data_IF_488142901815
#
_entry.id   IF_488142901815
#
_cell.length_a   1.000
_cell.length_b   1.000
_cell.length_c   1.000
_cell.angle_alpha   90.00
_cell.angle_beta   90.00
_cell.angle_gamma   90.00
#
_symmetry.space_group_name_H-M   'P 1'
#
loop_
_entity.id
_entity.type
_entity.pdbx_description
1 polymer ?
#
# COMPACT_ATOMS: atom_id res chain seq x y z
N UNK A 1 16.82 4.42 -23.61
CA UNK A 1 15.60 4.91 -22.92
C UNK A 1 13.93 5.03 -23.64
N UNK A 2 14.08 5.43 -24.92
CA UNK A 2 12.71 4.98 -26.04
C UNK A 2 12.11 3.85 -26.23
N UNK A 3 12.65 2.93 -26.13
CA UNK A 3 12.42 1.23 -26.78
C UNK A 3 11.99 0.56 -25.26
N UNK A 4 12.61 1.04 -23.90
CA UNK A 4 12.17 0.36 -22.95
C UNK A 4 10.42 0.96 -22.75
N UNK A 5 10.12 2.21 -22.97
CA UNK A 5 8.77 2.42 -22.81
C UNK A 5 7.64 2.24 -23.97
N UNK A 6 8.28 1.81 -25.19
CA UNK A 6 7.57 1.24 -26.27
C UNK A 6 7.01 -0.20 -25.49
N UNK A 7 7.79 -0.79 -25.18
CA UNK A 7 7.60 -2.33 -24.51
C UNK A 7 6.75 -1.99 -23.05
N UNK A 8 6.70 -1.37 -22.76
CA UNK A 8 5.76 -1.13 -21.36
C UNK A 8 4.52 -0.97 -22.24
N UNK A 9 4.21 0.30 -22.64
CA UNK A 9 3.30 -0.04 -23.64
C UNK A 9 2.51 -0.86 -24.15
N UNK A 10 3.48 -1.68 -25.06
CA UNK A 10 2.91 -2.23 -25.77
C UNK A 10 2.84 -4.18 -25.11
N UNK A 11 3.44 -4.42 -24.39
CA UNK A 11 3.02 -5.21 -22.97
C UNK A 11 1.56 -5.21 -22.10
N UNK A 12 1.02 -3.74 -22.04
CA UNK A 12 -0.08 -3.02 -21.40
C UNK A 12 -1.26 -3.33 -22.27
N UNK A 13 -1.13 -2.71 -23.96
CA UNK A 13 -1.78 -3.46 -24.92
C UNK A 13 -2.18 -4.34 -24.99
N UNK A 14 -1.32 -5.22 -25.11
CA UNK A 14 -1.02 -6.73 -25.70
C UNK A 14 -1.90 -7.90 -23.99
N UNK A 15 -2.17 -7.14 -23.09
CA UNK A 15 -2.80 -7.30 -21.46
C UNK A 15 -3.97 -6.77 -21.60
N UNK A 16 -4.20 -6.24 -22.01
CA UNK A 16 -5.62 -5.29 -22.29
C UNK A 16 -6.49 -5.93 -23.13
N UNK A 17 -5.62 -6.57 -24.63
CA UNK A 17 -6.01 -7.34 -25.58
C UNK A 17 -6.82 -8.60 -25.05
N UNK A 18 -5.29 -9.51 -24.62
CA UNK A 18 -5.67 -10.89 -23.83
C UNK A 18 -6.79 -10.76 -23.08
N UNK A 19 -7.32 -9.51 -22.52
CA UNK A 19 -8.22 -9.56 -21.11
C UNK A 19 -9.50 -9.64 -21.97
N UNK A 20 -9.70 -9.14 -23.08
CA UNK A 20 -10.87 -8.93 -23.79
C UNK A 20 -11.55 -10.41 -24.56
N UNK A 21 -10.54 -11.06 -24.65
CA UNK A 21 -11.03 -12.60 -25.17
C UNK A 21 -11.48 -13.73 -24.93
N UNK A 22 -10.86 -13.67 -23.07
CA UNK A 22 -11.11 -14.84 -22.23
C UNK A 22 -12.54 -14.96 -21.90
N UNK A 23 -13.88 -15.36 -23.08
CA UNK A 23 -15.07 -15.64 -22.77
C UNK A 23 -14.56 -17.64 -22.33
N UNK A 24 -14.30 -17.60 -21.16
CA UNK A 24 -13.82 -19.15 -20.74
C UNK A 24 -14.99 -19.42 -20.07
N UNK A 25 -16.62 -19.38 -20.75
CA UNK A 25 -17.68 -20.35 -20.61
C UNK A 25 -17.59 -21.86 -20.21
N UNK A 26 -16.83 -22.19 -18.99
CA UNK A 26 -16.63 -23.09 -18.43
C UNK A 26 -18.02 -24.10 -17.88
N UNK A 27 -18.63 -24.86 -19.22
CA UNK A 27 -19.86 -25.82 -19.14
C UNK A 27 -20.36 -27.02 -17.97
N UNK A 28 -20.91 -26.89 -17.15
CA UNK A 28 -21.47 -27.02 -15.97
C UNK A 28 -21.32 -28.67 -16.12
N UNK A 29 -21.50 -29.12 -17.52
CA UNK A 29 -22.51 -30.49 -17.70
C UNK A 29 -21.81 -32.19 -17.55
N UNK A 30 -20.73 -31.67 -16.85
CA UNK A 30 -19.54 -33.28 -16.66
C UNK A 30 -19.32 -33.85 -15.53
N UNK A 31 -19.87 -33.04 -14.30
CA UNK A 31 -19.28 -33.28 -12.94
C UNK A 31 -20.73 -33.86 -12.00
N UNK A 32 -21.79 -33.63 -12.38
CA UNK A 32 -22.83 -33.70 -11.60
C UNK A 32 -23.04 -35.25 -11.07
N UNK A 33 -23.33 -36.16 -10.06
CA UNK A 33 -23.62 -37.05 -9.88
C UNK A 33 -22.01 -38.39 -9.90
N UNK A 34 -21.09 -37.82 -10.21
CA UNK A 34 -19.86 -38.30 -9.89
C UNK A 34 -19.88 -39.00 -8.37
N UNK A 35 -19.50 -40.03 -7.66
CA UNK A 35 -18.50 -40.24 -6.29
C UNK A 35 -17.72 -39.24 -5.81
N UNK A 36 -18.35 -38.96 -4.51
CA UNK A 36 -16.98 -38.31 -4.33
C UNK A 36 -17.51 -38.44 -2.38
N UNK A 37 -16.00 -38.57 -1.85
CA UNK A 37 -15.66 -38.17 -0.12
C UNK A 37 -15.51 -37.07 0.32
N UNK A 38 -15.09 -36.10 -0.52
CA UNK A 38 -15.17 -34.82 0.22
C UNK A 38 -15.31 -33.72 -1.12
N UNK A 39 -15.43 -32.27 -0.74
CA UNK A 39 -15.81 -31.22 -1.69
C UNK A 39 -15.07 -31.42 -2.96
N UNK A 40 -13.98 -31.50 -2.69
CA UNK A 40 -12.80 -31.12 -3.60
C UNK A 40 -13.01 -32.38 -5.10
N UNK A 41 -13.06 -32.86 -4.65
CA UNK A 41 -13.71 -33.93 -5.91
C UNK A 41 -14.54 -33.69 -6.63
N UNK A 42 -15.63 -33.15 -6.38
CA UNK A 42 -16.78 -32.46 -7.27
C UNK A 42 -16.05 -31.02 -8.10
N UNK A 43 -15.06 -30.86 -8.33
CA UNK A 43 -14.19 -29.78 -9.24
C UNK A 43 -13.97 -28.73 -8.78
N UNK A 44 -14.51 -28.36 -7.41
CA UNK A 44 -14.61 -27.00 -6.66
C UNK A 44 -15.50 -26.03 -7.37
N UNK A 45 -16.74 -26.28 -7.81
CA UNK A 45 -17.37 -25.98 -7.83
C UNK A 45 -18.22 -25.15 -7.23
N UNK A 46 -18.41 -23.68 -7.57
CA UNK A 46 -19.05 -23.43 -6.10
C UNK A 46 -20.58 -23.50 -5.97
N UNK A 47 -21.67 -24.12 -6.95
CA UNK A 47 -22.57 -24.77 -7.19
C UNK A 47 -22.70 -26.11 -6.73
N UNK A 48 -21.73 -26.67 -6.43
CA UNK A 48 -21.07 -28.09 -6.07
C UNK A 48 -21.01 -28.68 -4.62
N UNK A 49 -21.91 -29.48 -3.98
CA UNK A 49 -21.51 -29.88 -2.69
C UNK A 49 -21.34 -31.89 -2.62
N UNK A 50 -20.77 -32.38 -1.85
CA UNK A 50 -20.90 -33.14 -1.53
C UNK A 50 -22.20 -33.96 -0.84
N UNK A 51 -23.43 -34.62 -1.77
CA UNK A 51 -24.19 -34.86 -1.04
C UNK A 51 -24.45 -36.61 -1.39
N UNK A 52 -24.46 -37.37 -0.51
CA UNK A 52 -25.04 -38.91 0.09
C UNK A 52 -23.91 -39.45 -1.40
N UNK A 53 -22.51 -39.07 -0.69
CA UNK A 53 -21.14 -39.30 -2.17
C UNK A 53 -21.72 -39.35 -3.42
N UNK A 54 -22.22 -38.53 -3.84
CA UNK A 54 -22.27 -37.94 -4.98
C UNK A 54 -22.16 -36.44 -4.99
N UNK A 55 -21.75 -36.06 -6.30
CA UNK A 55 -21.60 -34.44 -6.56
C UNK A 55 -23.28 -33.56 -6.78
N UNK A 56 -24.05 -32.91 -5.94
CA UNK A 56 -24.79 -32.33 -6.27
C UNK A 56 -24.86 -30.90 -5.82
N UNK A 57 -26.06 -30.06 -5.88
CA UNK A 57 -25.98 -29.21 -5.65
C UNK A 57 -26.65 -28.79 -4.49
N UNK A 58 -26.05 -28.39 -3.31
CA UNK A 58 -26.29 -27.72 -2.08
C UNK A 58 -27.59 -27.89 -1.55
N UNK A 59 -28.05 -28.62 0.05
CA UNK A 59 -29.27 -28.00 0.45
C UNK A 59 -29.10 -27.54 1.82
N UNK A 60 -27.82 -28.93 2.27
CA UNK A 60 -27.63 -28.31 3.65
C UNK A 60 -26.35 -27.74 3.76
N UNK A 61 -25.80 -27.06 5.00
CA UNK A 61 -24.54 -26.61 4.98
C UNK A 61 -23.56 -27.88 5.67
N UNK A 62 -23.70 -28.73 5.58
CA UNK A 62 -23.11 -30.38 5.94
C UNK A 62 -22.89 -30.55 4.16
N UNK A 63 -23.38 -30.42 3.51
CA UNK A 63 -23.01 -30.56 2.02
C UNK A 63 -22.17 -29.80 1.39
N UNK A 64 -21.73 -28.91 1.84
CA UNK A 64 -20.05 -27.98 1.59
C UNK A 64 -19.18 -28.68 2.07
N UNK A 65 -19.25 -29.64 2.76
CA UNK A 65 -18.03 -30.52 3.30
C UNK A 65 -16.65 -29.57 3.81
N UNK A 66 -16.56 -29.32 5.11
CA UNK A 66 -15.19 -29.27 5.71
C UNK A 66 -14.88 -29.82 6.82
N UNK A 67 -13.45 -30.20 7.17
CA UNK A 67 -12.83 -30.91 7.72
C UNK A 67 -13.71 -29.98 9.19
N UNK A 68 -13.92 -30.53 9.71
CA UNK A 68 -14.17 -30.65 11.12
C UNK A 68 -14.65 -29.24 11.78
N UNK A 69 -14.38 -28.32 10.69
CA UNK A 69 -14.66 -26.80 11.24
C UNK A 69 -15.68 -26.17 10.25
N UNK A 70 -16.68 -25.68 10.30
CA UNK A 70 -17.70 -25.20 9.44
C UNK A 70 -17.53 -24.17 8.57
N UNK A 71 -16.43 -24.17 7.99
CA UNK A 71 -16.05 -22.99 7.14
C UNK A 71 -16.67 -22.48 5.90
N UNK A 72 -17.76 -23.56 5.32
CA UNK A 72 -18.08 -23.42 3.98
C UNK A 72 -19.94 -23.71 4.49
N UNK A 73 -21.13 -22.39 4.14
CA UNK A 73 -22.35 -23.15 3.90
C UNK A 73 -22.92 -22.45 2.74
N UNK A 74 -24.23 -23.11 2.49
CA UNK A 74 -24.71 -23.32 1.60
C UNK A 74 -25.94 -22.03 1.47
N UNK A 75 -25.46 -21.36 0.36
CA UNK A 75 -26.30 -19.88 0.38
C UNK A 75 -27.60 -19.87 -0.55
N UNK A 76 -28.65 -19.86 -0.71
CA UNK A 76 -29.57 -20.10 -1.67
C UNK A 76 -29.93 -18.62 -2.17
N UNK A 77 -29.65 -18.11 -3.28
CA UNK A 77 -29.61 -16.80 -3.55
C UNK A 77 -30.64 -16.53 -4.70
N UNK A 78 -31.75 -15.37 -4.42
CA UNK A 78 -32.87 -15.26 -4.72
C UNK A 78 -32.87 -15.07 -6.05
N UNK A 79 -33.45 -15.45 -6.94
CA UNK A 79 -33.73 -15.22 -8.76
C UNK A 79 -33.53 -16.12 -9.49
N UNK A 80 -33.95 -17.84 -9.18
CA UNK A 80 -33.64 -18.90 -9.92
C UNK A 80 -32.39 -19.29 -10.12
N UNK A 81 -31.54 -19.04 -9.60
CA UNK A 81 -30.10 -19.23 -9.61
C UNK A 81 -30.27 -20.46 -8.18
N UNK A 82 -29.27 -21.69 -8.98
CA UNK A 82 -28.99 -22.83 -7.67
C UNK A 82 -28.23 -21.94 -7.04
N UNK A 83 -28.44 -22.79 -5.08
CA UNK A 83 -27.08 -22.48 -4.40
C UNK A 83 -26.50 -22.48 -4.69
N UNK A 84 -25.18 -21.84 -3.56
CA UNK A 84 -23.99 -21.92 -4.11
C UNK A 84 -23.31 -22.08 -2.50
N UNK A 85 -22.32 -23.24 -2.30
CA UNK A 85 -21.44 -23.18 -1.57
C UNK A 85 -20.54 -22.13 -1.06
N UNK A 86 -20.65 -21.23 -0.50
CA UNK A 86 -19.81 -19.79 0.03
C UNK A 86 -18.92 -20.12 1.79
N UNK A 87 -18.03 -19.47 1.31
CA UNK A 87 -17.31 -19.48 2.83
C UNK A 87 -18.68 -18.98 4.02
N UNK A 88 -18.35 -19.14 5.31
CA UNK A 88 -18.93 -18.62 6.42
C UNK A 88 -18.82 -16.89 6.32
N UNK A 89 -19.51 -16.37 6.91
CA UNK A 89 -19.19 -15.17 7.34
C UNK A 89 -18.38 -14.98 8.53
N UNK A 90 -17.74 -14.21 8.43
CA UNK A 90 -16.95 -13.51 9.60
C UNK A 90 -17.57 -13.27 10.83
N UNK A 91 -18.53 -12.87 11.37
CA UNK A 91 -19.99 -13.33 12.72
C UNK A 91 -20.37 -14.45 12.94
N UNK A 92 -20.66 -14.96 12.08
CA UNK A 92 -21.09 -16.59 12.03
C UNK A 92 -20.96 -17.26 11.35
N UNK A 93 -20.91 -18.56 12.39
CA UNK A 93 -20.70 -19.23 13.60
C UNK A 93 -19.37 -18.79 13.97
N UNK A 94 -18.99 -18.42 15.70
CA UNK A 94 -17.92 -17.87 15.47
C UNK A 94 -17.19 -19.05 16.17
N UNK A 95 -16.38 -19.17 15.58
CA UNK A 95 -15.64 -20.85 15.79
C UNK A 95 -14.17 -20.92 16.78
N UNK A 96 -13.84 -21.46 17.38
CA UNK A 96 -12.31 -21.42 18.02
C UNK A 96 -11.09 -21.03 17.20
N UNK A 97 -11.23 -21.76 15.70
CA UNK A 97 -10.31 -21.31 14.43
C UNK A 97 -10.22 -19.72 14.80
N UNK A 98 -11.56 -18.76 14.59
CA UNK A 98 -11.63 -17.29 14.32
C UNK A 98 -10.94 -16.94 15.86
N UNK A 99 -10.84 -17.02 16.87
CA UNK A 99 -10.32 -16.16 17.79
C UNK A 99 -8.76 -16.75 17.88
N UNK A 100 -8.41 -17.87 17.25
CA UNK A 100 -7.05 -18.46 16.99
C UNK A 100 -6.43 -17.40 16.08
N UNK A 101 -6.87 -17.18 15.35
CA UNK A 101 -7.02 -16.67 14.10
C UNK A 101 -6.38 -14.96 14.20
N UNK A 102 -7.78 -13.97 15.35
CA UNK A 102 -7.41 -13.11 15.51
C UNK A 102 -6.43 -12.54 16.75
N UNK A 103 -5.92 -13.73 17.62
CA UNK A 103 -4.70 -13.46 17.90
C UNK A 103 -3.47 -13.47 17.66
N UNK A 104 -3.50 -14.38 16.21
CA UNK A 104 -2.48 -14.72 15.96
C UNK A 104 -2.26 -13.36 14.39
N UNK A 105 -3.25 -12.70 14.09
CA UNK A 105 -3.43 -11.46 13.49
C UNK A 105 -2.99 -10.46 13.93
N UNK A 106 -3.09 -10.23 15.28
CA UNK A 106 -3.28 -9.13 16.19
C UNK A 106 -1.23 -9.88 16.91
N UNK A 107 -0.85 -10.78 16.96
CA UNK A 107 0.36 -10.71 17.03
C UNK A 107 1.34 -10.48 15.76
N UNK A 108 0.83 -10.94 14.80
CA UNK A 108 1.63 -10.59 13.62
C UNK A 108 1.85 -9.08 13.17
N UNK A 109 0.25 -8.52 13.42
CA UNK A 109 0.57 -7.01 13.54
C UNK A 109 1.37 -6.07 14.30
N UNK A 110 1.27 -6.77 15.51
CA UNK A 110 2.37 -6.15 16.57
C UNK A 110 4.02 -6.25 16.10
N UNK A 111 4.09 -7.60 15.82
CA UNK A 111 5.89 -8.06 15.30
C UNK A 111 6.18 -7.41 14.35
N UNK A 112 5.50 -6.93 12.95
CA UNK A 112 5.28 -6.51 11.75
C UNK A 112 5.67 -4.89 12.17
N UNK A 113 4.65 -4.86 13.10
CA UNK A 113 5.34 -2.66 13.03
C UNK A 113 6.52 -2.74 14.41
N UNK A 114 7.13 -3.65 15.12
CA UNK A 114 8.01 -3.52 15.46
C UNK A 114 9.32 -3.46 14.45
N UNK A 115 9.19 -4.79 13.46
CA UNK A 115 9.89 -4.77 12.81
C UNK A 115 10.18 -3.35 11.61
N UNK A 116 8.95 -2.68 11.69
CA UNK A 116 8.81 -1.02 10.96
C UNK A 116 8.24 -1.83 9.24
N UNK A 117 7.79 -3.07 9.04
CA UNK A 117 7.47 -3.40 8.08
C UNK A 117 6.02 -3.73 8.00
N UNK A 118 5.10 -3.48 8.87
CA UNK A 118 3.40 -2.92 8.67
C UNK A 118 2.54 -4.07 8.91
N UNK A 119 3.25 -5.75 9.16
CA UNK A 119 2.57 -6.53 9.69
C UNK A 119 1.47 -7.49 8.42
N UNK A 120 0.92 -6.70 7.43
CA UNK A 120 -0.27 -6.99 6.79
C UNK A 120 0.24 -8.15 6.37
N UNK A 121 1.30 -8.43 5.05
CA UNK A 121 1.58 -9.46 4.39
C UNK A 121 1.75 -10.77 5.05
N UNK A 122 1.35 -11.12 6.57
CA UNK A 122 1.08 -12.67 7.04
C UNK A 122 -0.13 -12.93 6.83
N UNK A 123 -1.05 -11.70 7.10
CA UNK A 123 -2.54 -11.75 7.11
C UNK A 123 -3.21 -13.09 6.64
N UNK A 124 -2.98 -12.15 4.97
CA UNK A 124 -3.79 -13.34 4.19
C UNK A 124 -3.51 -14.65 4.20
N UNK A 125 -2.08 -15.17 4.06
CA UNK A 125 -1.97 -16.66 4.55
C UNK A 125 -2.23 -17.33 5.49
N UNK A 126 -1.78 -16.57 6.81
CA UNK A 126 -2.70 -16.53 8.17
C UNK A 126 -4.39 -17.14 7.70
N UNK A 127 -5.14 -15.99 7.11
CA UNK A 127 -6.62 -16.49 7.00
C UNK A 127 -6.78 -17.98 6.15
N UNK A 128 -6.28 -18.13 5.11
CA UNK A 128 -6.10 -18.94 4.34
C UNK A 128 -5.86 -20.39 5.43
N UNK A 129 -5.00 -20.23 5.87
CA UNK A 129 -4.22 -21.50 6.78
C UNK A 129 -5.25 -21.89 7.84
N UNK A 130 -5.26 -20.85 8.64
CA UNK A 130 -6.09 -20.96 9.94
C UNK A 130 -7.71 -20.96 10.15
N UNK A 131 -8.57 -20.17 9.02
CA UNK A 131 -9.69 -20.38 8.57
C UNK A 131 -10.11 -21.30 7.90
N UNK A 132 -9.21 -21.26 6.58
CA UNK A 132 -9.64 -21.94 5.41
C UNK A 132 -10.54 -20.97 4.21
N UNK A 133 -10.27 -19.63 4.37
CA UNK A 133 -10.96 -18.84 3.82
C UNK A 133 -10.01 -18.89 2.44
N UNK A 134 -11.00 -18.96 1.33
CA UNK A 134 -10.26 -18.65 -0.11
C UNK A 134 -9.87 -16.92 -0.11
N UNK A 135 -9.16 -16.79 -1.50
CA UNK A 135 -8.21 -15.57 -1.05
C UNK A 135 -9.33 -14.76 -1.21
N UNK A 136 -10.26 -14.71 -2.02
CA UNK A 136 -11.45 -13.24 -2.22
C UNK A 136 -11.95 -12.73 -1.02
N UNK A 137 -12.60 -13.94 0.26
CA UNK A 137 -12.33 -13.31 1.32
C UNK A 137 -11.73 -13.07 2.16
N UNK A 138 -10.57 -13.76 2.44
CA UNK A 138 -9.12 -13.48 3.02
C UNK A 138 -8.50 -11.71 2.91
N UNK A 139 -8.65 -11.32 1.39
CA UNK A 139 -7.98 -10.14 0.68
C UNK A 139 -8.95 -9.22 1.55
N UNK A 140 -10.23 -9.00 1.61
CA UNK A 140 -10.95 -8.15 2.03
C UNK A 140 -10.65 -8.11 3.76
N UNK A 141 -10.87 -9.13 4.30
CA UNK A 141 -10.93 -9.00 5.72
C UNK A 141 -9.64 -8.44 5.96
N UNK A 142 -8.39 -9.02 5.45
CA UNK A 142 -6.70 -8.47 5.94
C UNK A 142 -7.11 -7.11 5.40
N UNK A 143 -7.32 -6.08 4.56
CA UNK A 143 -7.34 -5.39 4.12
C UNK A 143 -8.51 -4.07 5.42
N UNK A 144 -9.25 -4.60 6.12
CA UNK A 144 -9.86 -4.30 7.50
C UNK A 144 -9.21 -4.77 8.34
N UNK A 145 -8.33 -5.60 8.74
CA UNK A 145 -7.72 -6.06 9.94
C UNK A 145 -6.48 -4.21 10.11
N UNK A 146 -5.65 -4.21 8.76
CA UNK A 146 -4.32 -3.41 8.15
C UNK A 146 -4.86 -1.89 8.35
N UNK A 147 -6.18 -2.22 7.79
CA UNK A 147 -6.92 -0.08 8.29
C UNK A 147 -6.78 0.00 9.57
N UNK A 148 -7.25 -0.76 10.62
CA UNK A 148 -7.46 -0.60 11.69
C UNK A 148 -6.18 -0.76 12.98
N UNK A 149 -5.17 -1.68 12.68
CA UNK A 149 -3.46 -1.33 12.58
C UNK A 149 -3.02 0.03 12.61
N UNK A 150 -3.36 0.64 11.25
CA UNK A 150 -3.04 1.77 10.43
C UNK A 150 -3.88 2.90 11.60
N UNK A 151 -4.83 2.64 12.19
CA UNK A 151 -5.37 4.30 12.54
C UNK A 151 -4.86 3.84 13.65
N UNK A 152 -4.91 2.80 14.26
CA UNK A 152 -4.14 2.90 16.34
C UNK A 152 -2.61 3.28 15.96
N UNK A 153 -2.07 2.78 14.85
CA UNK A 153 -0.59 3.56 14.96
C UNK A 153 -0.71 5.16 14.77
N UNK A 154 -1.03 5.64 13.70
CA UNK A 154 -1.53 7.21 13.67
C UNK A 154 -2.05 7.48 14.85
N UNK A 155 -2.63 7.28 15.54
CA UNK A 155 -3.53 7.75 17.06
C UNK A 155 -2.02 7.63 18.11
N UNK A 156 -1.43 6.86 17.76
CA UNK A 156 -0.50 7.00 18.96
C UNK A 156 0.72 7.68 18.55
N UNK A 157 0.94 7.72 17.14
CA UNK A 157 1.90 8.76 16.66
C UNK A 157 1.37 10.29 16.40
N UNK A 158 -0.13 10.58 16.45
CA UNK A 158 -0.35 11.77 16.39
C UNK A 158 0.58 12.95 17.06
N UNK A 159 0.60 13.10 18.10
CA UNK A 159 1.60 13.59 19.41
C UNK A 159 3.00 13.73 19.20
N UNK A 160 3.61 12.57 18.11
CA UNK A 160 5.18 12.31 18.49
C UNK A 160 5.77 13.37 17.75
N UNK A 161 6.70 14.00 18.13
CA UNK A 161 7.88 14.73 16.97
C UNK A 161 9.27 14.08 16.75
N UNK A 162 9.82 14.80 15.45
CA UNK A 162 11.17 14.20 14.49
C UNK A 162 12.31 13.69 15.51
N UNK A 163 12.82 12.47 15.71
CA UNK A 163 13.87 12.66 16.79
C UNK A 163 15.22 13.37 16.45
N UNK A 164 14.89 14.22 15.54
CA UNK A 164 16.13 14.42 14.96
C UNK A 164 15.84 15.85 14.83
N UNK A 165 14.89 16.49 14.61
CA UNK A 165 14.39 17.70 14.90
C UNK A 165 13.36 17.99 15.98
N UNK A 166 13.62 18.87 16.85
CA UNK A 166 12.19 19.09 18.18
C UNK A 166 11.37 19.52 17.38
N UNK A 167 11.23 20.05 16.33
CA UNK A 167 10.44 21.49 16.10
C UNK A 167 9.51 20.94 14.80
N UNK A 168 9.80 19.61 13.81
CA UNK A 168 9.40 18.96 13.06
C UNK A 168 8.27 17.93 13.54
N UNK A 169 6.88 17.95 13.41
CA UNK A 169 6.09 16.17 13.66
C UNK A 169 6.40 15.04 13.02
N UNK A 170 6.38 14.26 13.38
CA UNK A 170 6.88 12.81 12.76
C UNK A 170 6.33 12.44 11.47
N UNK A 171 4.74 13.32 11.32
CA UNK A 171 4.08 12.71 9.63
C UNK A 171 4.22 13.98 8.85
N UNK A 172 5.10 13.79 7.66
CA UNK A 172 4.63 14.90 6.87
C UNK A 172 3.14 14.48 6.04
N UNK A 173 2.64 15.34 6.44
CA UNK A 173 1.32 15.63 5.67
C UNK A 173 1.32 15.70 4.29
N UNK A 174 2.41 16.85 3.47
CA UNK A 174 2.35 16.82 2.40
C UNK A 174 2.93 15.39 1.53
N UNK A 175 3.92 14.79 1.99
CA UNK A 175 4.48 13.68 1.38
C UNK A 175 3.40 12.73 1.34
N UNK A 176 2.38 12.37 2.26
CA UNK A 176 1.41 11.61 2.68
C UNK A 176 0.21 12.03 1.16
N UNK A 177 0.22 13.42 1.01
CA UNK A 177 -0.57 14.14 0.04
C UNK A 177 -0.36 13.70 -1.20
N UNK A 178 1.12 13.32 -1.18
CA UNK A 178 1.07 13.14 -2.53
C UNK A 178 1.53 11.25 -3.23
N UNK A 179 1.31 10.59 -1.68
CA UNK A 179 1.30 9.03 -1.87
C UNK A 179 0.01 8.74 -2.09
N UNK A 180 -0.80 9.23 -1.74
CA UNK A 180 -2.02 8.39 -1.59
C UNK A 180 -2.87 8.51 -2.82
N UNK A 181 -3.19 9.56 -3.25
CA UNK A 181 -4.05 9.88 -4.58
C UNK A 181 -4.15 8.47 -5.42
N UNK A 182 -2.15 8.64 -6.07
CA UNK A 182 -1.70 7.36 -7.23
C UNK A 182 -1.80 6.17 -6.54
N UNK A 183 -1.44 6.27 -5.34
CA UNK A 183 -1.91 4.76 -4.47
C UNK A 183 -3.28 3.88 -5.08
N UNK A 184 -4.63 4.77 -4.35
CA UNK A 184 -6.00 5.01 -5.08
C UNK A 184 -6.55 4.52 -6.01
N UNK A 185 -5.39 5.20 -7.40
CA UNK A 185 -5.54 5.02 -8.90
C UNK A 185 -4.96 3.57 -8.73
N UNK A 186 -3.70 3.20 -8.41
CA UNK A 186 -3.50 1.31 -8.17
C UNK A 186 -4.59 0.47 -7.72
N UNK A 187 -5.32 1.11 -6.41
CA UNK A 187 -5.92 0.25 -5.98
C UNK A 187 -7.14 0.08 -6.47
N UNK A 188 -7.70 0.69 -7.47
CA UNK A 188 -9.13 0.08 -7.97
C UNK A 188 -8.90 -0.50 -9.01
N UNK A 189 -7.69 -0.17 -9.75
CA UNK A 189 -7.48 -1.29 -11.06
C UNK A 189 -6.81 -2.91 -10.75
N UNK A 190 -6.71 -2.70 -9.17
CA UNK A 190 -5.76 -4.23 -8.51
C UNK A 190 -7.20 -4.42 -7.71
N UNK A 191 -8.60 -3.89 -7.57
CA UNK A 191 -9.39 -4.41 -6.92
C UNK A 191 -10.19 -5.02 -8.55
N UNK A 192 -9.92 -4.14 -9.78
CA UNK A 192 -10.66 -4.68 -10.57
C UNK A 192 -10.12 -6.48 -11.24
N UNK A 193 -8.90 -6.04 -10.98
CA UNK A 193 -8.09 -7.35 -11.47
C UNK A 193 -8.39 -8.69 -10.73
N UNK A 194 -8.46 -8.61 -9.05
CA UNK A 194 -9.07 -9.40 -8.44
C UNK A 194 -10.07 -9.83 -8.43
N UNK A 195 -10.98 -9.39 -9.09
CA UNK A 195 -12.54 -9.59 -9.65
C UNK A 195 -12.20 -10.39 -10.81
N UNK A 196 -11.49 -10.27 -11.81
CA UNK A 196 -11.22 -10.97 -13.19
C UNK A 196 -10.21 -12.14 -12.57
N UNK A 197 -9.08 -12.33 -12.10
CA UNK A 197 -8.27 -12.91 -11.75
C UNK A 197 -8.95 -14.58 -11.38
N UNK A 198 -8.24 -15.66 -11.55
CA UNK A 198 -8.83 -16.97 -10.95
C UNK A 198 -8.16 -16.91 -9.90
N UNK A 199 -8.58 -17.56 -8.25
CA UNK A 199 -7.77 -17.53 -7.06
C UNK A 199 -6.48 -18.46 -6.82
N UNK A 200 -6.40 -19.27 -8.41
CA UNK A 200 -4.71 -19.77 -8.01
C UNK A 200 -3.73 -18.90 -8.27
N UNK A 201 -4.05 -17.87 -9.70
CA UNK A 201 -3.35 -17.32 -9.59
C UNK A 201 -3.12 -16.23 -8.57
N UNK A 202 -3.95 -15.37 -8.02
CA UNK A 202 -3.45 -14.85 -6.72
C UNK A 202 -2.81 -15.07 -5.54
N UNK A 203 -3.10 -16.55 -5.36
CA UNK A 203 -1.71 -17.37 -4.72
C UNK A 203 -0.94 -17.90 -5.02
N UNK A 204 -0.89 -17.86 -6.10
CA UNK A 204 0.69 -18.30 -6.63
C UNK A 204 1.71 -16.58 -6.88
N UNK A 205 0.76 -15.30 -6.62
CA UNK A 205 1.35 -14.29 -6.84
C UNK A 205 1.79 -13.64 -5.44
N UNK A 206 0.74 -14.19 -4.31
CA UNK A 206 1.04 -14.13 -3.26
C UNK A 206 2.15 -14.89 -2.65
N UNK A 207 2.16 -15.57 -2.99
CA UNK A 207 3.26 -16.87 -2.82
C UNK A 207 4.69 -15.89 -3.52
N UNK A 208 4.90 -15.47 -4.25
CA UNK A 208 6.15 -15.30 -5.45
C UNK A 208 6.20 -13.79 -4.73
N UNK A 209 5.43 -13.04 -4.25
CA UNK A 209 5.46 -11.71 -3.65
C UNK A 209 6.12 -12.27 -2.15
N UNK A 210 6.16 -12.97 -1.39
CA UNK A 210 6.47 -13.21 0.14
C UNK A 210 7.78 -13.93 -0.05
N UNK A 211 7.50 -13.89 -0.99
CA UNK A 211 9.13 -15.33 -1.37
C UNK A 211 10.17 -14.02 -1.83
N UNK A 212 9.74 -12.94 -2.63
CA UNK A 212 10.36 -12.02 -2.69
C UNK A 212 10.54 -11.10 -1.48
N UNK A 213 9.80 -10.54 -0.58
CA UNK A 213 10.06 -9.74 0.27
C UNK A 213 10.66 -10.14 1.43
N UNK A 214 10.54 -11.74 1.80
CA UNK A 214 11.08 -12.40 2.62
C UNK A 214 12.81 -12.08 2.02
N UNK A 215 12.96 -12.76 0.79
CA UNK A 215 14.35 -12.99 0.42
C UNK A 215 15.01 -11.40 0.70
N UNK A 216 14.33 -10.37 0.00
CA UNK A 216 15.26 -9.00 0.57
C UNK A 216 15.12 -8.15 2.27
N UNK A 217 14.21 -8.92 2.76
CA UNK A 217 14.60 -8.62 4.06
C UNK A 217 15.56 -9.40 5.19
N UNK A 218 15.84 -10.73 4.72
CA UNK A 218 16.50 -11.76 5.36
C UNK A 218 17.87 -10.85 4.49
N UNK A 219 18.64 -10.19 3.11
CA UNK A 219 19.50 -10.06 2.70
C UNK A 219 20.06 -8.80 3.50
N UNK A 220 18.95 -7.66 3.98
CA UNK A 220 19.10 -6.74 4.39
C UNK A 220 19.36 -6.50 5.87
N UNK A 221 18.76 -8.05 6.59
CA UNK A 221 18.98 -8.53 8.00
C UNK A 221 20.35 -8.66 8.14
N UNK A 222 21.05 -9.70 7.44
CA UNK A 222 22.25 -10.51 6.80
C UNK A 222 23.24 -9.36 6.77
N UNK A 223 23.23 -7.99 5.61
CA UNK A 223 24.32 -6.53 5.82
C UNK A 223 23.52 -5.85 6.90
N UNK A 224 22.97 -5.71 8.03
CA UNK A 224 22.71 -5.29 9.04
C UNK A 224 23.74 -6.02 10.11
N UNK A 225 23.41 -7.08 10.65
CA UNK A 225 24.06 -7.98 11.18
C UNK A 225 25.45 -8.28 10.93
N UNK A 226 26.55 -7.57 9.99
CA UNK A 226 27.48 -8.32 9.69
C UNK A 226 28.16 -6.40 10.30
N UNK A 227 27.50 -5.85 9.77
CA UNK A 227 28.08 -4.23 9.95
C UNK A 227 28.02 -4.11 11.80
N UNK A 228 27.27 -4.75 12.56
CA UNK A 228 26.89 -4.51 13.65
C UNK A 228 27.89 -5.34 14.26
N UNK A 229 28.31 -6.73 13.93
CA UNK A 229 29.24 -7.48 14.49
C UNK A 229 30.53 -7.15 14.05
N UNK A 230 30.98 -6.03 13.15
CA UNK A 230 32.32 -5.41 12.92
C UNK A 230 32.56 -4.35 13.62
N UNK A 231 31.46 -3.54 13.59
CA UNK A 231 31.10 -2.84 15.03
C UNK A 231 31.83 -3.26 16.33
N UNK A 232 30.71 -4.48 16.77
CA UNK A 232 31.47 -5.33 17.74
C UNK A 232 32.72 -5.45 17.92
N UNK A 233 33.37 -6.04 16.67
CA UNK A 233 34.50 -6.14 17.02
C UNK A 233 35.72 -5.20 16.88
N UNK A 234 35.50 -4.43 16.43
CA UNK A 234 36.33 -2.99 16.78
C UNK A 234 36.15 -2.45 18.07
N UNK A 235 35.26 -2.62 18.41
CA UNK A 235 34.93 -2.13 20.26
C UNK A 235 35.74 -3.11 21.01
N UNK A 236 35.68 -4.39 20.96
CA UNK A 236 36.49 -5.43 21.41
C UNK A 236 38.05 -5.21 21.49
N UNK A 237 38.85 -4.76 20.06
CA UNK A 237 40.36 -5.00 19.45
C UNK A 237 40.20 -3.17 20.45
N UNK A 238 39.21 -2.47 20.63
CA UNK A 238 39.64 -0.93 21.25
C UNK A 238 39.77 -1.24 22.82
N UNK A 239 39.43 -2.19 23.30
CA UNK A 239 39.56 -2.57 24.74
C UNK A 239 40.50 -3.28 25.29
N UNK A 240 41.48 -4.02 24.18
CA UNK A 240 42.92 -4.55 24.57
C UNK A 240 44.12 -4.05 24.45
N UNK A 241 43.96 -2.29 24.62
CA UNK A 241 45.69 -1.64 24.21
C UNK A 241 44.78 -0.85 25.44
N UNK A 242 45.57 -1.01 26.89
CA UNK A 242 45.82 -0.12 28.17
C UNK A 242 47.58 -0.17 27.77
N UNK A 243 48.36 1.42 27.52
CA UNK A 243 48.85 2.26 28.31
C UNK A 243 48.66 3.59 28.42
N UNK A 244 48.45 4.20 29.60
CA UNK A 244 49.04 5.64 30.16
C UNK A 244 48.49 6.80 28.85
N UNK A 245 47.23 7.81 28.91
CA UNK A 245 47.36 9.22 29.44
C UNK A 245 48.14 9.73 28.34
N UNK A 246 47.31 10.70 27.45
CA UNK A 246 47.43 12.21 27.48
C UNK A 246 46.47 12.68 26.74
N UNK A 247 45.60 13.93 26.84
CA UNK A 247 44.93 14.52 26.43
C UNK A 247 44.85 15.03 24.79
N UNK A 248 44.07 14.49 24.49
CA UNK A 248 43.40 15.14 22.74
C UNK A 248 41.76 15.11 22.46
N UNK A 249 41.33 15.88 22.05
CA UNK A 249 39.88 15.92 21.01
C UNK A 249 39.47 14.77 20.29
N UNK A 250 38.82 14.05 19.99
CA UNK A 250 38.48 13.15 19.22
C UNK A 250 37.70 13.96 17.35
N UNK A 251 38.67 13.80 16.78
CA UNK A 251 38.14 14.84 15.40
C UNK A 251 36.68 13.38 14.60
N UNK A 252 36.04 13.65 14.95
CA UNK A 252 34.93 13.25 13.30
C UNK A 252 35.51 12.85 12.67
N UNK A 253 36.08 11.95 11.74
CA UNK A 253 36.22 11.63 10.79
C UNK A 253 34.76 11.89 9.65
N UNK A 254 34.11 12.17 9.14
CA UNK A 254 33.39 12.03 7.61
C UNK A 254 33.87 11.50 6.50
N UNK A 255 33.47 9.93 6.62
CA UNK A 255 34.14 9.82 5.28
C UNK A 255 32.87 10.31 4.32
N UNK A 256 33.43 10.60 3.24
CA UNK A 256 33.09 10.51 1.89
C UNK A 256 32.47 9.51 1.13
N UNK A 257 31.15 9.69 0.35
CA UNK A 257 31.10 8.51 -0.77
C UNK A 257 30.70 9.52 -1.54
N UNK A 258 31.89 9.55 -3.01
CA UNK A 258 31.30 10.13 -3.90
C UNK A 258 30.73 9.07 -4.97
N UNK A 259 30.14 10.01 -5.74
CA UNK A 259 30.28 9.89 -6.93
C UNK A 259 29.20 10.99 -7.86
N UNK A 260 29.85 11.74 -8.82
CA UNK A 260 29.27 12.62 -9.67
C UNK A 260 28.23 12.40 -10.58
N UNK A 261 27.14 13.40 -11.03
CA UNK A 261 26.75 13.71 -11.72
C UNK A 261 25.89 14.96 -12.48
N UNK A 262 26.87 16.08 -12.89
CA UNK A 262 26.89 17.09 -12.93
C UNK A 262 25.54 17.55 -14.05
N UNK A 263 24.86 18.64 -13.67
CA UNK A 263 24.08 19.66 -14.78
C UNK A 263 23.76 20.34 -14.36
N UNK A 264 24.36 21.51 -15.03
CA UNK A 264 24.93 23.07 -14.55
C UNK A 264 22.91 23.73 -14.27
N UNK A 265 24.00 24.26 -13.14
CA UNK A 265 22.78 25.42 -12.61
C UNK A 265 22.40 26.57 -13.27
N UNK A 266 21.53 26.55 -14.24
CA UNK A 266 20.87 27.79 -14.99
C UNK A 266 19.93 28.51 -14.00
N UNK A 267 21.08 29.59 -13.16
CA UNK A 267 20.04 30.50 -12.31
C UNK A 267 18.95 31.31 -13.37
N UNK A 268 18.12 31.20 -12.86
CA UNK A 268 16.90 31.69 -13.77
C UNK A 268 16.55 32.60 -12.40
N UNK A 269 17.05 34.73 -12.58
CA UNK A 269 17.13 35.82 -12.22
C UNK A 269 15.62 35.71 -12.57
N UNK A 270 15.02 35.88 -11.02
CA UNK A 270 13.70 36.08 -11.08
C UNK A 270 13.69 37.90 -10.89
N UNK A 271 12.79 38.42 -11.83
CA UNK A 271 12.80 39.81 -11.65
C UNK A 271 11.45 40.24 -10.38
N UNK A 272 12.29 41.49 -9.69
CA UNK A 272 11.57 41.75 -8.72
C UNK A 272 10.52 43.27 -9.26
N UNK A 273 9.03 43.10 -9.05
CA UNK A 273 8.22 43.28 -9.13
C UNK A 273 8.56 44.52 -8.70
N UNK A 274 8.58 46.13 -9.04
CA UNK A 274 8.62 47.32 -8.78
C UNK A 274 7.43 47.74 -8.17
N UNK A 275 7.73 47.88 -6.86
CA UNK A 275 7.08 48.73 -5.90
C UNK A 275 7.63 48.39 -4.43
N UNK A 276 8.49 48.40 -4.22
CA UNK A 276 9.06 48.54 -2.75
C UNK A 276 9.98 49.65 -2.65
N UNK A 277 9.50 50.63 -1.51
CA UNK A 277 10.76 51.71 -0.85
C UNK A 277 12.19 51.24 -0.46
N UNK A 278 13.31 51.50 -0.86
CA UNK A 278 14.86 51.30 -0.65
C UNK A 278 15.36 51.39 1.07
N UNK A 279 15.89 50.06 1.24
CA UNK A 279 16.69 50.21 2.64
C UNK A 279 15.74 49.24 3.38
N UNK A 280 15.30 47.77 3.05
CA UNK A 280 15.16 46.83 4.22
C UNK A 280 16.15 46.12 3.90
N UNK A 281 17.67 46.34 5.08
CA UNK A 281 18.62 45.62 5.19
C UNK A 281 18.17 43.64 4.74
N UNK A 282 18.75 43.53 3.85
CA UNK A 282 18.67 41.76 3.32
C UNK A 282 19.24 40.62 4.16
N UNK A 283 19.91 41.13 5.01
CA UNK A 283 20.01 39.94 6.28
C UNK A 283 18.48 40.47 6.95
N UNK A 284 17.71 40.99 7.56
CA UNK A 284 16.54 41.46 8.12
C UNK A 284 15.13 40.52 7.20
N UNK A 285 15.21 40.69 6.26
CA UNK A 285 14.70 40.00 5.10
C UNK A 285 14.64 38.58 5.26
N UNK A 286 16.04 37.95 4.86
CA UNK A 286 16.08 36.18 5.67
C UNK A 286 15.64 36.11 6.88
N UNK A 287 16.29 36.86 7.80
CA UNK A 287 15.37 36.39 9.38
C UNK A 287 14.19 36.38 9.28
N UNK A 288 13.77 37.06 8.65
CA UNK A 288 12.10 37.44 8.03
C UNK A 288 11.52 35.41 7.36
N UNK A 289 12.73 35.39 6.26
CA UNK A 289 11.83 34.55 5.54
C UNK A 289 12.22 33.48 6.74
N UNK A 290 13.71 33.25 7.28
CA UNK A 290 14.02 31.92 7.88
C UNK A 290 12.86 31.23 9.17
N UNK A 291 12.16 32.85 9.85
CA UNK A 291 10.92 32.48 10.82
C UNK A 291 9.38 32.47 10.25
N UNK A 292 9.52 32.61 9.09
CA UNK A 292 8.49 31.96 8.10
C UNK A 292 8.57 30.55 7.93
N UNK A 293 9.44 30.00 7.24
CA UNK A 293 10.07 28.17 7.21
C UNK A 293 9.72 28.02 7.96
N UNK A 294 10.54 28.12 9.27
CA UNK A 294 10.42 27.40 10.66
C UNK A 294 8.82 27.00 11.16
N UNK A 295 8.17 28.23 11.00
CA UNK A 295 6.53 28.55 11.55
C UNK A 295 5.93 27.72 10.84
N UNK A 296 5.83 27.33 9.53
CA UNK A 296 5.72 26.51 8.60
C UNK A 296 6.07 24.75 8.60
N UNK A 297 7.23 24.76 9.22
CA UNK A 297 7.63 23.34 9.96
C UNK A 297 7.28 22.68 10.98
N UNK A 298 6.71 23.62 12.03
CA UNK A 298 6.04 23.41 13.36
C UNK A 298 4.52 23.11 12.53
N UNK A 299 4.03 23.44 11.98
CA UNK A 299 2.98 23.53 11.57
C UNK A 299 2.25 21.36 11.56
N UNK A 300 2.18 21.66 12.56
CA UNK A 300 1.35 19.69 13.05
C UNK A 300 0.25 19.63 12.15
N UNK A 301 -0.35 20.47 11.36
CA UNK A 301 -1.70 20.48 10.60
C UNK A 301 -2.31 21.50 9.40
N UNK A 302 -1.55 21.49 8.44
CA UNK A 302 -2.16 22.01 7.41
C UNK A 302 -2.83 21.67 6.88
N UNK A 303 -4.53 21.72 7.56
CA UNK A 303 -5.51 21.39 7.17
C UNK A 303 -6.19 21.41 5.52
N UNK A 304 -5.48 23.29 4.89
CA UNK A 304 -5.97 23.90 3.82
C UNK A 304 -5.54 23.17 3.16
N UNK A 305 -3.73 22.84 3.00
CA UNK A 305 -2.62 22.58 1.64
C UNK A 305 -2.98 20.72 1.91
N UNK A 306 -2.96 20.22 2.68
CA UNK A 306 -2.83 18.76 3.02
C UNK A 306 -4.01 17.92 2.95
N UNK A 307 -4.96 18.17 3.71
CA UNK A 307 -5.43 17.33 4.24
C UNK A 307 -6.85 17.34 3.47
N UNK A 308 -7.10 18.70 3.60
CA UNK A 308 -8.68 18.80 1.96
C UNK A 308 -8.49 18.54 1.06
N UNK A 309 -7.64 18.44 0.66
CA UNK A 309 -7.60 17.15 -0.79
C UNK A 309 -7.35 15.94 -0.52
N UNK A 310 -6.98 15.39 0.52
CA UNK A 310 -7.26 14.14 0.91
C UNK A 310 -8.52 13.42 0.77
N UNK A 311 -9.27 14.75 2.18
CA UNK A 311 -10.96 14.57 2.06
C UNK A 311 -11.60 14.15 1.14
N UNK A 312 -11.18 14.97 0.20
CA UNK A 312 -11.84 15.35 -1.42
C UNK A 312 -11.54 13.87 -2.30
N UNK A 313 -10.27 13.27 -2.09
CA UNK A 313 -9.79 11.92 -2.61
C UNK A 313 -10.97 10.94 -1.98
N UNK A 314 -11.07 10.91 -0.60
CA UNK A 314 -12.00 9.50 0.27
C UNK A 314 -13.44 10.22 0.13
N UNK A 315 -13.69 11.40 -0.09
CA UNK A 315 -15.20 11.65 -0.72
C UNK A 315 -15.45 11.18 -1.77
N UNK A 316 -14.62 11.36 -3.23
CA UNK A 316 -14.59 10.58 -4.37
C UNK A 316 -14.76 9.15 -4.16
N UNK A 317 -13.93 8.42 -3.86
CA UNK A 317 -14.09 6.98 -3.41
C UNK A 317 -15.18 6.16 -3.04
N UNK A 318 -15.39 7.14 -1.84
CA UNK A 318 -16.92 6.69 -0.90
C UNK A 318 -18.32 6.57 -1.95
N UNK A 319 -18.09 7.95 -2.64
CA UNK A 319 -19.58 8.34 -3.60
C UNK A 319 -19.45 7.36 -4.70
N UNK A 320 -17.77 7.15 -5.35
CA UNK A 320 -17.81 6.17 -6.47
C UNK A 320 -18.91 4.66 -5.49
N UNK A 321 -17.92 4.53 -4.73
CA UNK A 321 -18.10 2.54 -4.14
C UNK A 321 -19.54 2.95 -3.56
N UNK A 322 -20.44 3.67 -3.39
CA UNK A 322 -21.96 3.72 -3.11
C UNK A 322 -22.93 3.75 -4.05
N UNK A 323 -22.56 4.46 -4.81
CA UNK A 323 -23.15 4.51 -6.80
C UNK A 323 -23.01 3.36 -7.43
N UNK A 324 -21.90 2.47 -7.30
CA UNK A 324 -21.58 1.43 -7.83
C UNK A 324 -22.23 0.39 -7.31
N UNK A 325 -22.37 0.11 -6.19
CA UNK A 325 -22.37 -1.10 -5.26
C UNK A 325 -21.66 -2.16 -5.37
N UNK A 326 -21.72 -2.76 -4.22
CA UNK A 326 -21.02 -3.96 -3.73
C UNK A 326 -21.75 -5.35 -3.99
N UNK A 327 -20.63 -6.35 -3.55
CA UNK A 327 -21.16 -8.10 -3.87
C UNK A 327 -22.19 -8.21 -2.88
N UNK A 328 -23.40 -7.96 -3.20
CA UNK A 328 -24.86 -8.38 -2.49
C UNK A 328 -25.76 -7.09 -1.81
N UNK A 329 -25.28 -5.95 -1.76
CA UNK A 329 -26.13 -4.55 -2.01
C UNK A 329 -26.64 -4.27 -3.30
N UNK A 330 -28.01 -3.61 -3.73
CA UNK A 330 -27.85 -3.29 -4.59
C UNK A 330 -27.51 -2.32 -5.27
N UNK A 331 -26.65 -1.58 -6.55
CA UNK A 331 -26.46 -0.93 -6.59
C UNK A 331 -27.52 0.26 -7.09
N UNK A 332 -26.87 1.50 -6.04
CA UNK A 332 -28.12 2.40 -6.22
C UNK A 332 -28.71 2.83 -7.79
N UNK A 333 -27.85 2.86 -8.50
CA UNK A 333 -27.66 2.69 -10.10
C UNK A 333 -28.16 1.69 -10.95
N UNK A 334 -28.01 0.26 -10.57
CA UNK A 334 -28.49 -0.59 -11.11
C UNK A 334 -27.78 -0.74 -12.62
N UNK A 335 -26.11 -0.59 -12.16
CA UNK A 335 -25.55 -0.59 -13.50
C UNK A 335 -25.30 -1.86 -13.92
N UNK A 336 -25.53 -2.47 -15.43
CA UNK A 336 -24.41 -3.56 -15.72
C UNK A 336 -22.81 -3.33 -16.30
N UNK A 337 -22.47 -4.81 -15.93
CA UNK A 337 -20.73 -4.81 -15.59
C UNK A 337 -20.72 -4.49 -16.93
N UNK A 338 -19.68 -3.46 -17.54
CA UNK A 338 -18.91 -3.54 -18.67
C UNK A 338 -19.75 -2.29 -19.79
N UNK A 339 -21.12 -1.82 -19.30
CA UNK A 339 -21.54 -0.74 -19.67
C UNK A 339 -20.86 0.55 -19.91
N UNK A 340 -21.09 1.84 -20.81
CA UNK A 340 -20.90 2.91 -20.97
C UNK A 340 -20.82 3.71 -19.25
N UNK A 341 -22.04 3.65 -18.55
CA UNK A 341 -22.45 4.08 -17.14
C UNK A 341 -21.42 3.46 -16.14
N UNK A 342 -20.73 1.98 -16.72
CA UNK A 342 -19.62 1.62 -15.74
C UNK A 342 -18.41 2.38 -15.52
N UNK A 343 -17.81 3.17 -16.75
CA UNK A 343 -16.90 3.62 -17.25
C UNK A 343 -16.73 5.35 -16.48
N UNK A 344 -18.12 5.95 -16.95
CA UNK A 344 -18.17 7.10 -16.33
C UNK A 344 -18.54 7.20 -15.15
N UNK A 345 -18.77 6.04 -14.15
CA UNK A 345 -18.49 6.16 -12.79
C UNK A 345 -16.80 5.88 -12.51
N UNK A 346 -16.10 5.66 -13.25
CA UNK A 346 -14.43 5.11 -12.84
C UNK A 346 -13.67 6.47 -12.91
N UNK A 347 -13.89 7.18 -14.34
CA UNK A 347 -13.07 7.75 -14.91
C UNK A 347 -13.07 9.02 -14.00
N UNK A 348 -13.96 9.81 -13.59
CA UNK A 348 -14.40 11.73 -12.96
C UNK A 348 -13.56 11.45 -11.26
N UNK A 349 -13.70 9.91 -10.70
CA UNK A 349 -12.98 9.79 -9.59
C UNK A 349 -11.17 9.77 -9.65
N UNK A 350 -10.71 9.12 -10.81
CA UNK A 350 -9.74 9.26 -11.23
C UNK A 350 -8.96 9.95 -11.92
N UNK A 351 -9.69 10.86 -12.53
CA UNK A 351 -9.53 12.21 -13.25
C UNK A 351 -9.25 13.40 -11.35
N UNK A 352 -9.81 13.22 -10.51
CA UNK A 352 -9.95 13.95 -9.49
C UNK A 352 -8.85 13.64 -8.15
N UNK A 353 -8.17 12.32 -8.24
CA UNK A 353 -6.98 11.71 -7.78
C UNK A 353 -6.10 12.41 -8.33
N UNK A 354 -6.02 12.23 -10.09
CA UNK A 354 -4.74 12.98 -10.66
C UNK A 354 -4.51 14.17 -10.61
N UNK A 355 -5.31 14.78 -10.31
CA UNK A 355 -5.93 16.61 -10.29
C UNK A 355 -4.94 16.45 -8.50
N UNK A 356 -5.67 16.11 -7.87
CA UNK A 356 -5.50 16.13 -6.44
C UNK A 356 -3.28 16.01 -6.61
N UNK A 357 -3.44 14.40 -7.18
CA UNK A 357 -1.84 13.96 -7.47
C UNK A 357 -0.68 15.40 -8.13
N UNK A 358 -0.95 16.13 -8.70
CA UNK A 358 -1.07 16.89 -9.43
C UNK A 358 -0.66 18.11 -8.76
N UNK A 359 -1.25 18.49 -8.00
CA UNK A 359 -1.73 19.89 -7.54
C UNK A 359 -0.62 19.85 -6.19
N UNK A 360 -0.54 18.45 -5.43
CA UNK A 360 0.22 18.00 -4.37
C UNK A 360 1.92 18.09 -5.01
N UNK A 361 1.89 17.51 -5.57
CA UNK A 361 3.29 17.73 -6.53
C UNK A 361 3.98 19.46 -6.43
N UNK A 362 2.94 20.22 -6.97
CA UNK A 362 3.22 21.67 -7.20
C UNK A 362 3.47 21.96 -5.90
N UNK A 363 2.78 21.69 -4.91
CA UNK A 363 2.64 22.66 -3.88
C UNK A 363 3.96 22.12 -2.94
N UNK A 364 4.83 20.57 -3.00
CA UNK A 364 5.65 19.93 -2.73
C UNK A 364 6.78 20.46 -3.20
N UNK A 365 7.08 20.74 -4.61
CA UNK A 365 8.17 21.26 -5.63
C UNK A 365 8.04 22.64 -4.75
N UNK A 366 7.31 23.68 -4.91
CA UNK A 366 7.05 24.85 -4.32
C UNK A 366 7.77 25.09 -2.61
N UNK A 367 7.67 24.08 -1.97
CA UNK A 367 8.19 23.77 -0.41
C UNK A 367 9.81 23.52 -0.56
N UNK A 368 9.91 22.75 -1.51
CA UNK A 368 11.15 22.63 -1.31
C UNK A 368 12.47 23.22 -2.22
N UNK A 369 11.62 24.06 -2.90
CA UNK A 369 12.27 25.31 -3.36
C UNK A 369 12.43 26.81 -2.49
N UNK A 370 11.54 26.88 -1.83
CA UNK A 370 11.25 27.96 -0.49
C UNK A 370 12.33 27.40 0.53
N UNK A 371 12.35 26.16 0.78
CA UNK A 371 13.48 25.62 1.94
C UNK A 371 14.79 25.89 1.63
N UNK A 372 14.91 25.80 0.27
CA UNK A 372 16.10 25.79 -0.35
C UNK A 372 16.42 27.44 -0.31
N UNK A 373 15.54 28.21 -0.61
CA UNK A 373 15.63 30.00 -0.43
C UNK A 373 15.94 30.31 1.18
N UNK A 374 15.57 29.48 2.27
CA UNK A 374 15.78 30.10 3.26
C UNK A 374 17.17 28.98 4.08
N UNK A 375 17.61 28.57 3.58
CA UNK A 375 18.85 27.88 3.42
C UNK A 375 18.78 27.02 4.95
N UNK A 376 18.11 26.34 4.78
CA UNK A 376 17.92 25.48 6.03
C UNK A 376 18.67 23.64 5.87
N UNK A 377 19.47 23.74 6.38
CA UNK A 377 20.40 22.25 6.73
C UNK A 377 19.14 20.84 6.23
N UNK A 378 19.84 20.26 5.47
CA UNK A 378 18.80 18.70 5.37
C UNK A 378 19.03 18.12 6.52
N UNK A 379 17.70 17.57 7.22
CA UNK A 379 17.73 16.54 8.08
C UNK A 379 17.94 14.74 7.60
N UNK A 380 18.99 14.37 8.16
CA UNK A 380 19.10 12.69 7.51
C UNK A 380 18.12 12.44 7.44
N UNK A 381 17.49 11.84 6.59
CA UNK A 381 16.32 10.89 5.84
C UNK A 381 15.42 12.44 5.56
N UNK A 382 15.64 13.23 5.04
CA UNK A 382 14.96 14.28 4.12
C UNK A 382 15.27 13.65 2.73
N UNK A 383 14.02 13.66 1.69
CA UNK A 383 14.09 13.38 0.08
C UNK A 383 14.22 14.30 -0.40
N UNK A 384 15.25 14.94 -1.04
CA UNK A 384 15.24 15.71 -2.41
C UNK A 384 14.29 15.83 -3.29
N UNK A 385 13.70 16.39 -3.48
CA UNK A 385 12.56 16.29 -4.85
C UNK A 385 12.98 16.93 -5.84
N UNK A 386 12.92 16.29 -7.03
CA UNK A 386 13.09 17.13 -8.05
C UNK A 386 11.85 16.52 -9.04
N UNK A 387 11.52 17.40 -10.00
CA UNK A 387 10.65 17.45 -11.18
C UNK A 387 9.93 16.30 -11.50
N UNK A 388 11.10 15.25 -11.91
CA UNK A 388 11.09 13.60 -12.27
C UNK A 388 10.72 13.26 -10.93
N UNK A 389 11.58 13.24 -10.31
CA UNK A 389 11.10 11.90 -8.72
C UNK A 389 9.41 12.51 -8.76
N UNK A 390 9.36 13.88 -8.31
CA UNK A 390 7.43 14.01 -7.90
C UNK A 390 6.59 14.01 -8.60
N UNK A 391 6.51 13.73 -10.28
CA UNK A 391 5.64 13.91 -10.79
C UNK A 391 5.59 11.99 -11.84
N UNK A 392 6.51 12.03 -11.80
CA UNK A 392 6.91 10.63 -12.63
C UNK A 392 7.13 9.42 -11.20
N UNK A 393 8.64 9.67 -11.28
CA UNK A 393 9.03 8.25 -10.41
C UNK A 393 8.28 7.75 -9.46
N UNK A 394 7.98 8.93 -8.47
CA UNK A 394 7.18 8.35 -7.18
C UNK A 394 5.97 8.35 -7.18
N UNK A 395 5.11 8.77 -7.97
CA UNK A 395 3.65 8.39 -8.21
C UNK A 395 3.37 7.05 -9.03
N UNK A 396 4.33 6.69 -10.21
CA UNK A 396 4.34 5.20 -10.71
C UNK A 396 4.65 4.38 -9.87
N UNK A 397 5.62 4.51 -8.85
CA UNK A 397 6.10 3.27 -7.64
C UNK A 397 4.59 2.94 -6.53
N UNK A 398 3.78 4.18 -6.90
CA UNK A 398 3.03 4.21 -5.12
C UNK A 398 1.46 3.68 -6.45
N UNK A 399 1.56 4.00 -7.96
CA UNK A 399 0.48 2.99 -8.66
C UNK A 399 0.72 1.38 -8.44
N UNK A 400 1.84 1.17 -8.64
CA UNK A 400 2.43 -0.25 -8.58
C UNK A 400 1.93 -0.61 -7.32
N UNK A 401 2.88 -0.21 -6.32
CA UNK A 401 2.20 -0.68 -4.53
C UNK A 401 1.23 -0.74 -4.37
N UNK A 402 -0.24 0.03 -4.77
CA UNK A 402 -1.25 0.36 -4.71
C UNK A 402 -2.13 -0.93 -5.54
N UNK A 403 -1.54 -1.12 -6.91
CA UNK A 403 -2.34 -2.26 -7.68
C UNK A 403 -2.08 -3.81 -7.09
N UNK A 404 -0.50 -4.07 -6.63
CA UNK A 404 -0.25 -4.55 -5.75
C UNK A 404 -0.36 -5.18 -4.32
N UNK A 405 -1.18 -4.17 -3.73
CA UNK A 405 -1.83 -4.14 -2.25
C UNK A 405 -2.72 -4.25 -2.54
N UNK A 406 -3.68 -3.83 -3.15
CA UNK A 406 -5.27 -4.07 -3.77
C UNK A 406 -5.02 -5.60 -4.06
N UNK A 407 -4.35 -5.89 -5.37
CA UNK A 407 -4.54 -7.63 -5.89
C UNK A 407 -4.54 -8.65 -4.58
N UNK A 408 -3.06 -8.15 -3.97
CA UNK A 408 -2.97 -9.61 -3.10
C UNK A 408 -3.13 -9.29 -1.61
N UNK A 409 -3.61 -8.12 -1.10
CA UNK A 409 -4.19 -7.69 0.22
C UNK A 409 -3.10 -7.57 1.03
N UNK A 410 -2.03 -7.17 0.34
CA UNK A 410 -0.87 -6.67 1.22
C UNK A 410 -0.73 -5.20 1.53
N UNK A 411 -1.63 -4.56 2.23
CA UNK A 411 -1.43 -2.91 2.86
C UNK A 411 -0.58 -2.68 3.34
N UNK A 412 0.53 -1.59 3.22
CA UNK A 412 1.64 -0.87 3.77
C UNK A 412 2.66 -1.53 3.77
N UNK A 413 3.19 -2.42 3.55
CA UNK A 413 4.89 -3.05 3.72
C UNK A 413 5.37 -2.84 2.30
N UNK A 414 4.83 -2.65 1.43
CA UNK A 414 5.34 -2.32 -0.05
C UNK A 414 5.70 -0.71 0.01
N UNK A 415 4.77 0.21 0.98
CA UNK A 415 5.50 1.55 0.67
C UNK A 415 6.62 1.93 1.61
N UNK A 416 6.42 1.41 2.72
CA UNK A 416 7.97 1.54 3.63
C UNK A 416 9.04 0.99 2.88
N UNK A 417 8.96 0.04 2.24
CA UNK A 417 10.14 -0.77 1.18
C UNK A 417 10.97 0.05 0.64
N UNK A 418 10.39 1.11 -0.33
CA UNK A 418 10.19 1.86 -1.42
C UNK A 418 10.42 3.14 -0.61
N UNK A 419 10.18 3.75 -0.11
CA UNK A 419 10.72 5.42 0.63
C UNK A 419 12.04 4.89 1.63
N UNK A 420 12.29 3.83 1.69
CA UNK A 420 13.93 3.26 2.13
C UNK A 420 14.67 3.49 1.27
N UNK A 421 14.23 3.31 0.21
CA UNK A 421 15.26 2.95 -1.25
C UNK A 421 15.30 4.53 -2.09
N UNK A 422 15.11 5.57 -1.42
CA UNK A 422 14.50 7.11 -2.39
C UNK A 422 15.30 7.90 -1.25
#
# INVERSE_FOLDING_TARGET
MRRHETAVHTACLMFLLLAASADASAQVNGVVGVTCSTRSDCGQIPSLGCRDSKCAVCVSDNDCGGDSFTTYRCVNRQGGVPPVCLNKNVFSPFTGADILAAFLAALSTALGAACGLGGGGLLVPLFIVVVGLTPKFAIPLSKATILGGAAATYWSNYGSKHPYASRRPIVDYALAGLMEPPTLIGTIVGVMANGVFPSWLILALLILLLAFVTYRVTKRANAMHAKENAENAAAAASTSDLPDVNNSTPEVHVDKEDHDDGVAAECVHFRVDDNVPAATNMASVQDSLLATCHAQEMDVFPFRQCILPLLVCIAAILAQSLLRGGHGAPSLVGVACGSALYWLLILPPTAILAAVTFLMGRLLLRRTHLYAACGMETVKGDVAWTRHKTYVAFPLQCVVAGFASALLGIGGTCHNSWATSS
#
